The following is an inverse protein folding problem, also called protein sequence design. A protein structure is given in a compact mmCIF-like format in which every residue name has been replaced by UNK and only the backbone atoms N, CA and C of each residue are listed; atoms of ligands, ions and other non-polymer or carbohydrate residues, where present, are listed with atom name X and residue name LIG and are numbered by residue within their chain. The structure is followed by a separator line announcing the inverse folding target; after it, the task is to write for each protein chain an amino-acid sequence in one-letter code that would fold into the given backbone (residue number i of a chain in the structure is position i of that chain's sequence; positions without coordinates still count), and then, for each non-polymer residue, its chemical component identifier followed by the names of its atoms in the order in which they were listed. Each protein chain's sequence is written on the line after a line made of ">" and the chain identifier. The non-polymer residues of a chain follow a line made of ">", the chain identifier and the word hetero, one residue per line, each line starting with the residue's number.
data_IF_610131989500
#
_entry.id   IF_610131989500
#
_cell.length_a   1.000
_cell.length_b   1.000
_cell.length_c   1.000
_cell.angle_alpha   90.00
_cell.angle_beta   90.00
_cell.angle_gamma   90.00
#
_symmetry.space_group_name_H-M   'P 1'
#
loop_
_entity.id
_entity.type
_entity.pdbx_description
1 polymer ?
#
# COMPACT_ATOMS: atom_id res chain seq x y z
N UNK A 1 -10.36 10.09 21.27
CA UNK A 1 -10.24 11.34 22.24
C UNK A 1 -10.56 10.64 23.79
N UNK A 2 -9.98 9.40 23.78
CA UNK A 2 -9.93 8.66 25.38
C UNK A 2 -8.67 9.52 25.82
N UNK A 3 -8.85 10.53 27.36
CA UNK A 3 -7.92 10.29 27.81
C UNK A 3 -7.54 9.57 28.62
N UNK A 4 -6.63 9.96 29.37
CA UNK A 4 -5.50 8.23 29.76
C UNK A 4 -6.42 7.51 30.91
N UNK A 5 -7.04 8.06 31.40
CA UNK A 5 -7.83 7.72 32.45
C UNK A 5 -9.25 7.19 32.29
N UNK A 6 -10.01 7.30 30.99
CA UNK A 6 -11.51 7.30 30.55
C UNK A 6 -11.90 5.92 30.58
N UNK A 7 -12.88 5.49 31.20
CA UNK A 7 -13.70 4.08 30.77
C UNK A 7 -14.16 4.35 29.21
N UNK A 8 -13.77 3.44 28.14
CA UNK A 8 -14.80 3.42 26.93
C UNK A 8 -16.10 3.52 27.07
N UNK A 9 -16.52 4.82 26.32
CA UNK A 9 -18.10 4.87 26.03
C UNK A 9 -18.62 3.82 25.02
N UNK A 10 -20.05 4.01 25.13
CA UNK A 10 -20.80 3.19 24.05
C UNK A 10 -20.51 2.95 22.26
N UNK A 11 -19.59 5.20 22.10
CA UNK A 11 -19.38 5.59 21.20
C UNK A 11 -18.43 4.68 20.57
N UNK A 12 -17.55 4.69 21.49
CA UNK A 12 -16.00 4.28 21.24
C UNK A 12 -16.10 2.17 21.08
N UNK A 13 -16.68 1.66 21.68
CA UNK A 13 -17.39 0.55 20.76
C UNK A 13 -17.73 0.24 19.78
N UNK A 14 -18.79 1.55 19.31
CA UNK A 14 -19.19 1.51 17.75
C UNK A 14 -18.29 1.32 17.05
N UNK A 15 -17.19 2.67 17.19
CA UNK A 15 -16.02 3.09 16.12
C UNK A 15 -15.29 2.12 16.15
N UNK A 16 -14.69 0.94 17.31
CA UNK A 16 -13.69 -0.17 16.71
C UNK A 16 -15.25 -1.35 15.94
N UNK A 17 -16.05 -1.73 16.51
CA UNK A 17 -16.39 -2.64 15.49
C UNK A 17 -16.56 -2.51 13.90
N UNK A 18 -16.92 -1.51 14.26
CA UNK A 18 -16.89 -0.42 12.40
C UNK A 18 -15.57 -0.37 11.69
N UNK A 19 -14.53 -0.28 12.45
CA UNK A 19 -13.37 -0.45 12.40
C UNK A 19 -13.04 -1.69 11.86
N UNK A 20 -13.38 -2.85 12.64
CA UNK A 20 -13.01 -3.90 12.87
C UNK A 20 -13.86 -4.88 11.19
N UNK A 21 -15.09 -4.11 11.28
CA UNK A 21 -15.72 -4.53 10.09
C UNK A 21 -15.31 -4.35 8.73
N UNK A 22 -14.57 -3.18 8.58
CA UNK A 22 -13.60 -2.24 7.22
C UNK A 22 -12.46 -3.27 6.84
N UNK A 23 -12.10 -3.86 7.68
CA UNK A 23 -10.79 -4.71 7.98
C UNK A 23 -11.05 -6.35 7.71
N UNK A 24 -12.09 -6.74 7.96
CA UNK A 24 -12.76 -8.05 8.18
C UNK A 24 -12.15 -8.56 9.26
N UNK A 25 -12.24 -8.35 10.27
CA UNK A 25 -11.46 -9.17 11.78
C UNK A 25 -12.48 -9.21 12.84
N UNK A 26 -13.85 -8.89 12.12
CA UNK A 26 -15.14 -8.85 13.79
C UNK A 26 -15.21 -10.26 14.19
N UNK A 27 -14.81 -11.30 13.65
CA UNK A 27 -14.45 -12.88 14.29
C UNK A 27 -13.88 -12.64 15.15
N UNK A 28 -12.10 -11.99 14.74
CA UNK A 28 -11.41 -11.70 15.84
C UNK A 28 -11.42 -11.06 16.71
N UNK A 29 -12.15 -10.30 17.06
CA UNK A 29 -12.43 -9.24 18.12
C UNK A 29 -11.88 -9.87 19.32
N UNK A 30 -12.05 -11.00 20.08
CA UNK A 30 -11.66 -11.59 21.24
C UNK A 30 -10.68 -12.34 21.37
N UNK A 31 -10.34 -12.50 20.15
CA UNK A 31 -8.51 -13.29 20.09
C UNK A 31 -7.55 -12.15 20.91
N UNK A 32 -6.54 -12.61 21.22
CA UNK A 32 -5.14 -12.28 21.64
C UNK A 32 -4.79 -11.83 20.54
N UNK A 33 -3.86 -10.71 20.70
CA UNK A 33 -3.16 -9.77 19.13
C UNK A 33 -1.97 -11.07 18.73
N UNK A 34 -1.53 -11.81 20.16
CA UNK A 34 -0.26 -12.88 19.64
C UNK A 34 -1.18 -13.60 18.98
N UNK A 35 -2.17 -14.02 19.22
CA UNK A 35 -2.92 -15.53 18.70
C UNK A 35 -3.39 -15.26 16.88
N UNK A 36 -2.95 -13.84 16.31
CA UNK A 36 -2.80 -13.61 14.92
C UNK A 36 -1.88 -13.80 14.16
N UNK A 37 -2.33 -13.96 12.61
CA UNK A 37 -1.30 -14.60 11.96
C UNK A 37 -0.65 -12.80 11.51
N UNK A 38 0.70 -12.43 10.75
CA UNK A 38 1.33 -11.15 10.40
C UNK A 38 0.24 -10.55 9.90
N UNK A 39 -0.55 -11.01 8.40
CA UNK A 39 -1.86 -10.19 7.99
C UNK A 39 -2.86 -9.93 8.84
N UNK A 40 -3.62 -10.72 10.07
CA UNK A 40 -4.19 -10.33 10.57
C UNK A 40 -3.75 -9.43 11.78
N UNK A 41 -2.77 -8.89 12.32
CA UNK A 41 -1.99 -7.92 12.85
C UNK A 41 -2.11 -6.93 12.61
N UNK A 42 -1.51 -6.49 10.93
CA UNK A 42 -1.61 -5.76 10.22
C UNK A 42 -2.58 -4.95 9.88
N UNK A 43 -3.99 -5.72 9.56
CA UNK A 43 -5.42 -5.26 9.73
C UNK A 43 -5.86 -4.68 10.89
N UNK A 44 -5.48 -5.54 12.24
CA UNK A 44 -6.06 -4.79 13.48
C UNK A 44 -5.29 -3.74 13.67
N UNK A 45 -4.15 -3.44 13.30
CA UNK A 45 -3.31 -2.30 13.39
C UNK A 45 -4.20 -1.15 12.90
N UNK A 46 -4.38 -1.39 11.21
CA UNK A 46 -5.12 -0.54 10.53
C UNK A 46 -6.65 0.08 11.52
N UNK A 47 -7.36 -1.05 11.67
CA UNK A 47 -8.36 -0.91 12.51
C UNK A 47 -8.44 0.05 13.44
N UNK A 48 -7.51 0.01 14.39
CA UNK A 48 -7.02 0.96 15.58
C UNK A 48 -6.92 2.13 15.01
N UNK A 49 -6.46 2.20 13.42
CA UNK A 49 -6.18 3.88 13.51
C UNK A 49 -7.38 4.40 12.68
N UNK A 50 -8.02 3.40 12.20
CA UNK A 50 -9.51 3.99 11.62
C UNK A 50 -10.33 4.42 12.58
N UNK A 51 -10.52 3.10 14.04
CA UNK A 51 -11.06 3.79 15.05
C UNK A 51 -11.08 5.11 15.79
N UNK A 52 -9.58 5.76 15.69
CA UNK A 52 -9.63 7.16 16.31
C UNK A 52 -10.11 8.17 15.07
N UNK A 53 -10.72 7.94 14.38
CA UNK A 53 -11.19 8.84 13.30
C UNK A 53 -10.58 9.99 12.76
N UNK A 54 -9.23 10.00 12.72
CA UNK A 54 -8.54 11.00 12.42
C UNK A 54 -8.21 11.49 10.96
N UNK A 55 -8.18 12.47 10.68
CA UNK A 55 -8.18 13.12 9.48
C UNK A 55 -6.86 12.46 8.38
N UNK A 56 -6.07 12.41 9.78
CA UNK A 56 -4.63 12.19 9.02
C UNK A 56 -4.11 10.69 9.27
N UNK A 57 -3.55 10.02 8.58
CA UNK A 57 -3.46 8.63 9.01
C UNK A 57 -2.26 8.36 8.64
N UNK A 58 -1.31 7.88 9.24
CA UNK A 58 0.37 7.09 9.00
C UNK A 58 0.00 5.68 9.27
N UNK A 59 0.81 5.13 8.10
CA UNK A 59 0.74 3.95 8.00
C UNK A 59 2.57 3.68 7.53
N UNK A 60 3.11 2.80 8.32
CA UNK A 60 4.62 2.43 8.11
C UNK A 60 4.70 0.78 7.80
N UNK A 61 5.10 0.27 6.38
CA UNK A 61 5.33 -0.95 5.67
C UNK A 61 3.64 -1.77 6.01
N UNK A 62 2.78 -1.26 5.55
CA UNK A 62 1.56 -1.61 6.28
C UNK A 62 1.36 -3.04 5.02
N UNK A 63 2.16 -3.56 3.95
CA UNK A 63 2.20 -4.50 2.89
C UNK A 63 3.10 -5.73 3.45
N UNK A 64 4.50 -5.43 4.77
CA UNK A 64 5.18 -6.38 4.66
C UNK A 64 4.58 -7.58 5.21
N UNK A 65 5.22 -8.82 4.83
CA UNK A 65 4.45 -9.65 5.27
C UNK A 65 2.90 -10.25 5.16
N UNK A 66 2.07 -9.70 4.58
CA UNK A 66 0.93 -9.79 4.14
C UNK A 66 0.77 -10.82 2.56
N UNK A 67 -0.01 -11.74 2.55
CA UNK A 67 -0.09 -12.86 1.16
C UNK A 67 -1.08 -11.56 -0.08
N UNK A 68 -0.93 -11.90 -1.44
CA UNK A 68 -1.21 -10.80 -2.13
C UNK A 68 -2.99 -10.58 -2.04
N UNK A 69 -4.06 -11.30 -1.25
CA UNK A 69 -5.27 -11.39 -1.16
C UNK A 69 -4.98 -9.95 -0.23
N UNK A 70 -4.58 -10.25 0.98
CA UNK A 70 -4.59 -9.12 1.79
C UNK A 70 -4.17 -8.06 2.07
N UNK A 71 -3.23 -7.84 0.73
CA UNK A 71 -2.69 -6.67 0.17
C UNK A 71 -3.80 -5.76 -0.58
N UNK A 72 -4.87 -7.13 -1.32
CA UNK A 72 -5.20 -5.98 -2.21
C UNK A 72 -6.56 -5.44 -1.19
N UNK A 73 -6.68 -6.04 -0.47
CA UNK A 73 -7.76 -5.62 0.19
C UNK A 73 -7.75 -4.42 1.11
N UNK A 74 -6.10 -4.64 1.66
CA UNK A 74 -5.47 -2.67 2.03
C UNK A 74 -5.61 -1.65 0.95
N UNK A 75 -5.15 -2.18 -0.07
CA UNK A 75 -4.80 -1.19 -1.30
C UNK A 75 -6.58 -0.77 -1.36
N UNK A 76 -7.37 -1.70 -1.53
CA UNK A 76 -8.89 -1.37 -1.44
C UNK A 76 -9.45 -0.44 -0.36
N UNK A 77 -8.86 -0.62 0.75
CA UNK A 77 -9.48 0.25 1.60
C UNK A 77 -8.47 1.32 2.14
N UNK A 78 -7.03 1.42 1.66
CA UNK A 78 -6.46 2.59 1.29
C UNK A 78 -7.31 4.09 0.39
N UNK A 79 -7.80 3.34 -0.99
CA UNK A 79 -8.56 4.36 -1.72
C UNK A 79 -9.47 4.57 -1.45
N UNK A 80 -10.63 4.03 -0.88
CA UNK A 80 -11.85 4.29 -0.47
C UNK A 80 -11.27 5.47 0.69
N UNK A 81 -10.67 5.08 2.06
CA UNK A 81 -10.25 6.21 2.54
C UNK A 81 -10.11 7.71 1.65
N UNK A 82 -9.21 7.37 1.14
CA UNK A 82 -8.81 8.79 0.57
C UNK A 82 -9.88 9.03 -0.39
N UNK A 83 -10.72 8.80 -1.01
CA UNK A 83 -12.26 8.95 -1.50
C UNK A 83 -12.70 9.58 -0.58
N UNK A 84 -13.18 9.30 1.01
CA UNK A 84 -13.74 10.04 1.52
C UNK A 84 -13.26 11.18 2.42
N UNK A 85 -11.97 11.18 1.63
CA UNK A 85 -10.75 12.96 1.92
C UNK A 85 -10.36 12.37 3.12
N UNK A 86 -9.42 11.22 3.32
CA UNK A 86 -8.78 11.27 4.60
C UNK A 86 -7.33 11.00 3.57
N UNK A 87 -6.12 12.23 4.18
CA UNK A 87 -5.04 12.50 4.17
C UNK A 87 -3.91 10.93 4.97
N UNK A 88 -3.61 10.38 3.79
CA UNK A 88 -2.71 9.15 4.64
C UNK A 88 -1.53 9.40 3.65
N UNK A 89 -0.38 9.22 4.71
CA UNK A 89 1.40 9.26 4.80
C UNK A 89 2.01 7.51 5.03
N UNK A 90 1.70 7.17 3.54
CA UNK A 90 2.56 5.65 3.91
C UNK A 90 3.97 5.27 3.26
N UNK A 91 4.44 4.42 4.27
CA UNK A 91 6.04 4.31 3.86
C UNK A 91 5.54 2.51 3.37
N UNK A 92 6.73 2.92 2.36
CA UNK A 92 6.37 1.33 1.60
C UNK A 92 7.63 1.36 0.77
N UNK A 93 8.69 -0.08 0.96
CA UNK A 93 9.21 -0.48 -0.36
C UNK A 93 8.67 -1.49 -1.46
N UNK A 94 7.27 -1.76 -1.05
CA UNK A 94 6.97 -2.45 -2.59
C UNK A 94 6.14 -1.53 -3.66
N UNK A 95 6.75 -1.32 -4.50
CA UNK A 95 6.61 -0.83 -5.55
C UNK A 95 5.74 -0.66 -6.37
N UNK A 96 5.32 -2.51 -6.30
CA UNK A 96 3.61 -2.63 -7.60
C UNK A 96 2.76 -1.92 -7.28
N UNK A 97 2.00 -1.99 -5.92
CA UNK A 97 1.07 -1.47 -5.68
C UNK A 97 0.98 0.42 -5.25
N UNK A 98 2.20 1.21 -5.20
CA UNK A 98 2.48 2.43 -5.43
C UNK A 98 1.39 3.12 -6.57
N UNK A 99 1.61 3.10 -7.57
CA UNK A 99 0.46 3.48 -8.18
C UNK A 99 -0.85 3.22 -8.37
N UNK A 100 -1.11 2.39 -7.72
CA UNK A 100 -2.82 1.99 -7.57
C UNK A 100 -3.63 2.87 -6.58
N UNK A 101 -2.59 3.16 -5.38
CA UNK A 101 -3.63 4.15 -4.40
C UNK A 101 -2.85 5.48 -4.09
N UNK A 102 -1.83 5.37 -4.18
CA UNK A 102 -0.63 6.92 -4.03
C UNK A 102 -1.32 7.98 -5.10
N UNK A 103 -1.53 9.18 -4.91
CA UNK A 103 -1.75 10.47 -5.71
C UNK A 103 -0.59 11.05 -5.66
N UNK A 104 0.60 10.70 -4.47
CA UNK A 104 1.49 11.64 -4.90
C UNK A 104 2.78 10.43 -4.01
N UNK A 105 3.99 10.57 -4.74
CA UNK A 105 5.22 9.80 -4.23
C UNK A 105 6.26 10.91 -3.57
N UNK A 106 6.92 10.03 -2.66
CA UNK A 106 8.02 11.29 -2.32
C UNK A 106 9.15 9.80 -2.42
N UNK A 107 9.98 9.57 -3.03
CA UNK A 107 11.19 9.02 -3.34
C UNK A 107 12.37 9.29 -2.19
N UNK A 108 12.99 8.30 -1.04
CA UNK A 108 13.60 8.82 -0.51
C UNK A 108 15.47 7.78 0.03
N UNK A 109 16.78 8.41 -0.60
CA UNK A 109 17.62 7.62 0.03
C UNK A 109 18.37 8.48 0.69
N UNK A 110 18.10 8.51 2.30
CA UNK A 110 19.45 9.28 2.58
C UNK A 110 18.51 10.63 2.68
N UNK A 111 18.26 11.16 1.40
CA UNK A 111 17.38 12.71 1.51
C UNK A 111 16.34 12.55 0.44
N UNK A 112 15.24 13.51 -0.04
CA UNK A 112 14.77 13.13 -0.64
C UNK A 112 15.28 13.51 -2.17
N UNK A 113 15.09 12.34 -3.19
CA UNK A 113 15.44 12.32 -4.74
C UNK A 113 14.66 13.45 -5.51
N UNK A 114 13.23 12.69 -4.75
CA UNK A 114 11.97 13.56 -5.86
C UNK A 114 11.23 13.35 -5.16
N UNK A 115 9.94 14.05 -5.47
CA UNK A 115 8.88 14.01 -5.24
C UNK A 115 7.49 14.97 -5.67
N UNK A 116 6.27 14.63 -5.82
CA UNK A 116 5.31 14.98 -6.81
C UNK A 116 3.85 14.12 -6.81
N UNK A 117 3.24 14.56 -8.02
CA UNK A 117 2.37 13.39 -8.33
C UNK A 117 2.55 12.28 -8.88
N UNK A 118 2.27 10.99 -8.16
CA UNK A 118 2.92 9.60 -8.58
C UNK A 118 3.24 9.64 -10.16
N UNK A 119 2.37 9.74 -10.77
CA UNK A 119 2.50 9.02 -12.57
C UNK A 119 3.77 10.15 -12.97
N UNK A 120 4.11 11.10 -12.46
CA UNK A 120 5.23 12.27 -12.75
C UNK A 120 6.29 11.97 -11.99
N UNK A 121 6.44 11.13 -11.24
CA UNK A 121 7.38 11.75 -10.19
C UNK A 121 7.89 9.52 -9.62
N UNK A 122 7.01 8.89 -10.29
CA UNK A 122 7.07 7.01 -10.04
C UNK A 122 7.38 6.92 -11.20
N UNK A 123 8.85 7.78 -11.82
CA UNK A 123 9.40 7.29 -12.99
C UNK A 123 10.33 5.99 -12.92
N UNK A 124 10.96 5.45 -14.00
CA UNK A 124 12.04 4.55 -14.17
C UNK A 124 13.09 5.22 -13.71
N UNK A 125 13.99 6.28 -14.39
CA UNK A 125 15.03 6.89 -13.46
C UNK A 125 14.87 6.97 -12.15
N UNK A 126 13.85 8.00 -11.68
CA UNK A 126 13.69 8.27 -10.56
C UNK A 126 13.83 7.13 -9.43
N UNK A 127 13.18 6.08 -9.71
CA UNK A 127 13.48 4.74 -9.06
C UNK A 127 14.82 4.04 -8.77
N UNK A 128 15.36 4.12 -10.23
CA UNK A 128 16.76 3.33 -10.62
C UNK A 128 17.83 4.82 -9.21
N UNK A 129 17.38 5.60 -9.43
CA UNK A 129 18.41 6.35 -8.47
C UNK A 129 18.13 6.46 -7.07
N UNK A 130 16.79 5.76 -6.65
CA UNK A 130 16.49 5.69 -4.82
C UNK A 130 16.99 4.35 -4.49
N UNK A 131 16.37 3.17 -5.77
CA UNK A 131 16.87 1.93 -5.27
C UNK A 131 18.16 1.49 -6.35
N UNK A 132 18.72 1.85 -6.94
CA UNK A 132 19.61 1.50 -7.75
C UNK A 132 20.36 0.21 -7.37
N UNK A 133 20.69 -0.62 -7.96
CA UNK A 133 21.63 -1.58 -6.98
C UNK A 133 20.76 -3.18 -6.15
N UNK A 134 19.56 -2.73 -5.84
CA UNK A 134 19.07 -3.63 -5.62
C UNK A 134 17.56 -3.85 -6.09
N UNK A 135 17.02 -3.49 -7.26
CA UNK A 135 16.03 -2.96 -8.04
C UNK A 135 16.95 -4.44 -9.50
N UNK A 136 16.22 -5.64 -9.48
CA UNK A 136 16.45 -6.52 -10.27
C UNK A 136 15.44 -6.00 -11.57
N UNK A 137 15.81 -6.18 -12.61
CA UNK A 137 15.54 -5.56 -13.86
C UNK A 137 15.19 -6.68 -15.06
N UNK A 138 14.07 -6.96 -15.14
CA UNK A 138 13.57 -7.79 -16.28
C UNK A 138 13.04 -6.91 -17.91
N UNK A 139 13.63 -7.06 -18.78
CA UNK A 139 12.69 -6.51 -19.93
C UNK A 139 12.50 -7.62 -20.93
N UNK A 140 10.95 -8.06 -21.23
CA UNK A 140 10.19 -9.10 -21.89
C UNK A 140 9.70 -8.39 -23.10
N UNK A 141 10.21 -9.28 -24.28
CA UNK A 141 9.71 -8.95 -25.42
C UNK A 141 8.22 -8.96 -25.47
N UNK A 142 7.37 -8.70 -26.33
CA UNK A 142 5.96 -8.06 -26.03
C UNK A 142 5.32 -9.02 -26.82
N UNK A 143 6.04 -9.81 -27.64
CA UNK A 143 5.80 -11.18 -28.47
C UNK A 143 5.65 -12.62 -27.97
N UNK A 144 6.60 -12.02 -26.36
CA UNK A 144 6.17 -13.38 -25.85
C UNK A 144 5.54 -13.77 -24.60
N UNK A 145 4.97 -12.60 -24.62
CA UNK A 145 3.32 -11.96 -23.63
C UNK A 145 2.18 -12.09 -23.68
N UNK A 146 2.02 -12.02 -24.98
CA UNK A 146 0.31 -11.77 -25.31
C UNK A 146 0.31 -13.06 -26.56
N UNK A 147 -1.15 -13.09 -26.74
CA UNK A 147 -1.43 -14.05 -28.25
C UNK A 147 -1.97 -13.26 -29.39
N UNK A 148 -2.02 -11.67 -28.90
CA UNK A 148 -2.13 -10.48 -29.74
C UNK A 148 -0.95 -9.86 -30.14
N UNK A 149 -1.07 -9.21 -31.10
CA UNK A 149 -0.23 -8.72 -32.06
C UNK A 149 0.64 -7.34 -31.55
N UNK A 150 0.66 -6.83 -30.02
CA UNK A 150 1.60 -6.55 -28.88
C UNK A 150 3.00 -6.58 -29.10
N UNK A 151 3.58 -5.81 -29.25
CA UNK A 151 5.27 -6.04 -29.39
C UNK A 151 5.92 -5.08 -28.80
N UNK A 152 5.22 -4.53 -27.60
CA UNK A 152 5.69 -3.94 -26.54
C UNK A 152 6.61 -4.40 -25.84
N UNK A 153 7.87 -3.70 -25.58
CA UNK A 153 8.34 -4.07 -24.20
C UNK A 153 7.89 -4.15 -23.17
N UNK A 154 7.95 -5.14 -22.34
CA UNK A 154 7.60 -5.01 -20.90
C UNK A 154 8.55 -4.74 -20.11
N UNK A 155 8.64 -3.83 -19.25
CA UNK A 155 10.04 -3.49 -18.10
C UNK A 155 9.44 -4.03 -16.78
N UNK A 156 10.03 -5.15 -16.21
CA UNK A 156 9.65 -5.35 -14.97
C UNK A 156 10.86 -4.78 -13.85
N UNK A 157 10.50 -4.29 -12.56
CA UNK A 157 11.12 -3.65 -11.62
C UNK A 157 10.94 -4.12 -10.65
N UNK A 158 11.92 -5.27 -9.78
CA UNK A 158 11.03 -5.45 -8.13
C UNK A 158 12.44 -6.07 -7.49
N UNK A 159 11.82 -5.19 -6.14
CA UNK A 159 12.74 -5.58 -5.03
C UNK A 159 12.60 -6.64 -4.04
N UNK A 160 12.10 -8.46 -4.74
CA UNK A 160 11.73 -9.35 -4.12
C UNK A 160 10.35 -9.18 -3.81
N UNK A 161 9.89 -8.20 -3.70
CA UNK A 161 8.15 -8.12 -3.10
C UNK A 161 7.43 -8.54 -4.82
N UNK A 162 6.12 -7.20 -4.86
CA UNK A 162 5.44 -6.84 -5.59
C UNK A 162 5.71 -6.14 -6.99
N UNK A 163 6.58 -6.92 -8.21
CA UNK A 163 6.80 -5.84 -8.92
C UNK A 163 5.82 -4.76 -9.88
N UNK A 164 6.99 -4.06 -9.64
CA UNK A 164 6.20 -2.76 -10.91
C UNK A 164 6.53 -3.04 -12.45
N UNK A 165 5.47 -3.10 -13.15
CA UNK A 165 5.94 -3.27 -14.31
C UNK A 165 5.29 -1.78 -15.66
N UNK A 166 6.14 -1.66 -16.16
CA UNK A 166 5.51 -0.31 -16.81
C UNK A 166 5.84 -1.26 -18.39
N UNK A 167 5.10 -0.69 -19.29
CA UNK A 167 4.86 -0.51 -20.90
C UNK A 167 5.54 -0.05 -21.48
N UNK A 168 6.33 -0.12 -22.56
CA UNK A 168 7.12 0.30 -23.49
C UNK A 168 6.22 1.08 -24.23
N UNK A 169 6.03 2.66 -25.00
CA UNK A 169 5.33 2.99 -26.19
C UNK A 169 5.00 2.10 -27.43
N UNK A 170 4.00 1.97 -28.05
CA UNK A 170 3.83 1.60 -29.12
C UNK A 170 4.53 2.10 -30.02
N UNK A 171 5.16 1.13 -30.87
CA UNK A 171 5.95 1.49 -32.14
C UNK A 171 5.02 1.29 -33.25
N UNK A 172 4.43 3.10 -33.63
CA UNK A 172 3.39 3.18 -34.44
C UNK A 172 4.04 2.39 -36.04
#
# INVERSE_FOLDING_TARGET
>A
HMGLMRRPKPADHRAVEAALARVGMVEFRKRQIGELSGGQRKRVFLARALAQDGRVILLDEPFTGVDVTTEDQIVALLQELRDEGRVMLVSTHNLGSVPEFCDRTILVKGTVLAHGPTETTFTRENLQMAFGGVLRRFTLSGADLHDDDDTREVTILTDDERPFVQYGERKS
#
